data_IF_555602972134
#
_entry.id   IF_555602972134
#
_cell.length_a   1.000
_cell.length_b   1.000
_cell.length_c   1.000
_cell.angle_alpha   90.00
_cell.angle_beta   90.00
_cell.angle_gamma   90.00
#
_symmetry.space_group_name_H-M   'P 1'
#
loop_
_entity.id
_entity.type
_entity.pdbx_description
1 polymer ?
#
# COMPACT_ATOMS: atom_id res chain seq x y z
N UNK A 1 12.13 -20.17 16.60
CA UNK A 1 12.41 -19.13 15.21
C UNK A 1 11.30 -18.85 15.08
N UNK A 2 11.24 -17.09 14.83
CA UNK A 2 9.72 -16.55 14.33
C UNK A 2 9.12 -16.67 13.86
N UNK A 3 7.64 -16.79 14.55
CA UNK A 3 6.35 -17.02 13.47
C UNK A 3 6.04 -15.64 12.50
N UNK A 4 6.41 -15.02 11.77
CA UNK A 4 6.21 -14.14 11.39
C UNK A 4 6.17 -13.94 9.97
N UNK A 5 6.85 -15.05 9.25
CA UNK A 5 7.11 -15.45 7.72
C UNK A 5 5.56 -14.78 7.01
N UNK A 6 4.21 -15.14 7.28
CA UNK A 6 3.47 -15.18 6.79
C UNK A 6 2.66 -13.93 6.34
N UNK A 7 2.90 -12.83 7.47
CA UNK A 7 2.36 -11.31 7.42
C UNK A 7 3.46 -10.74 6.93
N UNK A 8 5.03 -10.85 6.92
CA UNK A 8 5.80 -10.36 6.01
C UNK A 8 5.74 -10.82 4.49
N UNK A 9 5.66 -11.73 3.70
CA UNK A 9 5.13 -12.09 2.72
C UNK A 9 3.94 -11.28 2.12
N UNK A 10 3.08 -10.86 2.83
CA UNK A 10 1.26 -10.72 2.50
C UNK A 10 2.18 -9.14 2.22
N UNK A 11 2.65 -8.42 3.60
CA UNK A 11 2.91 -7.04 3.50
C UNK A 11 4.40 -6.53 2.40
N UNK A 12 4.89 -7.70 2.08
CA UNK A 12 5.82 -7.12 0.88
C UNK A 12 5.61 -7.43 -0.40
N UNK A 13 4.34 -8.01 -0.94
CA UNK A 13 3.62 -8.16 -2.01
C UNK A 13 2.45 -6.84 -2.19
N UNK A 14 2.40 -6.64 -0.83
CA UNK A 14 1.39 -4.85 -0.73
C UNK A 14 2.10 -4.04 -1.16
N UNK A 15 3.54 -3.79 -0.73
CA UNK A 15 4.56 -2.98 -1.23
C UNK A 15 4.59 -2.65 -2.20
N UNK A 16 5.31 -3.87 -3.04
CA UNK A 16 5.65 -4.17 -4.39
C UNK A 16 4.79 -3.73 -5.55
N UNK A 17 3.06 -4.04 -4.97
CA UNK A 17 2.41 -3.67 -6.09
C UNK A 17 2.12 -2.06 -5.65
N UNK A 18 1.99 -1.35 -4.12
CA UNK A 18 2.16 -0.01 -4.36
C UNK A 18 3.43 1.04 -4.92
N UNK A 19 4.49 0.28 -4.88
CA UNK A 19 5.85 0.80 -5.73
C UNK A 19 5.39 0.70 -7.30
N UNK A 20 4.69 -0.11 -8.21
CA UNK A 20 4.32 -0.71 -9.20
C UNK A 20 3.49 0.63 -9.75
N UNK A 21 2.10 0.71 -8.33
CA UNK A 21 1.27 1.79 -9.05
C UNK A 21 1.93 3.25 -9.09
N UNK A 22 3.24 3.55 -8.18
CA UNK A 22 3.54 4.86 -8.08
C UNK A 22 4.62 4.92 -9.38
N UNK A 23 5.33 4.01 -9.69
CA UNK A 23 6.04 4.05 -10.75
C UNK A 23 4.49 4.45 -12.38
N UNK A 24 3.84 3.69 -12.35
CA UNK A 24 2.96 3.64 -13.53
C UNK A 24 2.47 5.22 -13.32
N UNK A 25 2.50 5.73 -12.25
CA UNK A 25 1.46 7.36 -12.16
C UNK A 25 2.58 8.48 -12.54
N UNK A 26 4.41 8.04 -12.32
CA UNK A 26 5.13 8.66 -12.82
C UNK A 26 5.42 8.56 -14.57
N UNK A 27 5.05 6.94 -15.09
CA UNK A 27 5.05 7.31 -16.51
C UNK A 27 3.67 7.70 -17.16
N UNK A 28 3.02 7.78 -16.39
CA UNK A 28 1.56 8.58 -17.12
C UNK A 28 1.44 10.26 -17.16
N UNK A 29 1.34 10.49 -18.28
CA UNK A 29 1.43 11.82 -18.59
C UNK A 29 0.01 12.61 -17.90
N UNK A 30 -1.44 11.88 -18.07
CA UNK A 30 -2.50 12.48 -17.40
C UNK A 30 -2.28 12.91 -15.70
N UNK A 31 -2.59 13.58 -15.52
CA UNK A 31 -2.66 14.54 -13.97
C UNK A 31 -3.34 13.56 -13.34
N UNK A 32 -4.77 13.43 -13.82
CA UNK A 32 -5.98 12.58 -13.24
C UNK A 32 -5.30 10.97 -13.25
N UNK A 33 -5.00 10.72 -14.20
CA UNK A 33 -4.57 9.18 -14.28
C UNK A 33 -3.48 9.21 -12.98
N UNK A 34 -2.32 9.82 -13.10
CA UNK A 34 -1.51 9.96 -12.13
C UNK A 34 -2.10 9.85 -10.73
N UNK A 35 -3.06 10.72 -10.51
CA UNK A 35 -3.79 11.05 -9.57
C UNK A 35 -4.34 9.78 -8.23
N UNK A 36 -4.82 8.99 -9.52
CA UNK A 36 -5.82 7.71 -8.89
C UNK A 36 -4.86 6.69 -8.30
N UNK A 37 -3.94 6.44 -9.61
CA UNK A 37 -2.76 5.71 -9.30
C UNK A 37 -1.85 5.53 -7.67
N UNK A 38 -1.26 6.88 -7.16
CA UNK A 38 -0.91 7.38 -5.83
C UNK A 38 -1.85 7.14 -5.36
N UNK A 39 -3.21 7.38 -5.38
CA UNK A 39 -4.07 7.44 -4.13
C UNK A 39 -4.49 5.43 -4.39
N UNK A 40 -4.14 5.14 -5.13
CA UNK A 40 -4.77 3.56 -5.16
C UNK A 40 -3.12 2.87 -4.54
N UNK A 41 -1.86 3.36 -4.48
CA UNK A 41 -1.08 3.15 -3.63
C UNK A 41 -0.73 3.71 -2.38
N UNK A 42 -1.28 4.57 -1.98
CA UNK A 42 -1.65 4.46 -0.13
C UNK A 42 -2.65 3.83 0.43
N UNK A 43 -3.82 3.55 -0.72
CA UNK A 43 -4.69 2.56 -0.04
C UNK A 43 -4.33 1.55 0.00
N UNK A 44 -3.42 0.33 -0.64
CA UNK A 44 -2.44 -0.65 -0.57
C UNK A 44 -1.80 -0.50 0.81
N UNK A 45 -1.21 0.99 0.59
CA UNK A 45 -0.51 0.84 1.67
C UNK A 45 -0.66 0.80 3.54
N UNK A 46 -1.54 1.35 3.29
CA UNK A 46 -2.95 1.75 4.09
C UNK A 46 -3.47 0.07 4.87
N UNK A 47 -3.89 -0.97 3.93
CA UNK A 47 -4.72 -2.21 3.95
C UNK A 47 -2.96 -2.76 4.85
N UNK A 48 -1.67 -2.57 4.03
CA UNK A 48 -0.53 -3.48 4.59
C UNK A 48 -0.48 -3.69 5.88
N UNK A 49 -0.72 -1.65 6.62
CA UNK A 49 -0.62 -1.42 7.94
C UNK A 49 -1.71 -1.83 8.84
N UNK A 50 -3.08 -1.67 8.37
CA UNK A 50 -4.15 -2.55 9.31
C UNK A 50 -3.92 -3.92 9.11
N UNK A 51 -3.40 -4.82 8.39
CA UNK A 51 -3.18 -6.81 7.93
C UNK A 51 -1.65 -6.78 9.12
N UNK A 52 -0.65 -6.42 9.19
CA UNK A 52 0.12 -5.98 10.00
C UNK A 52 0.05 -5.64 11.46
N UNK A 53 -0.49 -4.31 11.71
CA UNK A 53 -0.26 -3.65 12.94
C UNK A 53 -1.26 -4.38 14.01
N UNK A 54 -0.85 -4.28 15.31
CA UNK A 54 -1.66 -4.77 16.36
C UNK A 54 -2.86 -4.41 16.77
N UNK A 55 -3.77 -3.21 15.43
CA UNK A 55 -4.58 -2.30 16.24
C UNK A 55 -5.48 -2.06 14.47
N UNK A 56 -5.98 -3.06 14.12
CA UNK A 56 -7.16 -3.19 13.21
C UNK A 56 -8.28 -2.06 13.16
N UNK A 57 -8.13 -0.83 13.69
CA UNK A 57 -9.01 -0.40 14.08
C UNK A 57 -8.94 1.15 13.73
N UNK A 58 -9.29 1.71 12.66
CA UNK A 58 -9.43 2.58 12.27
C UNK A 58 -8.74 4.13 12.76
N UNK A 59 -7.78 4.98 12.73
CA UNK A 59 -7.69 6.34 13.20
C UNK A 59 -7.13 6.92 11.67
N UNK A 60 -8.39 7.31 11.02
CA UNK A 60 -7.82 8.42 9.93
C UNK A 60 -8.31 9.58 10.94
N UNK A 61 -7.04 10.27 11.74
CA UNK A 61 -7.32 11.66 11.59
C UNK A 61 -7.36 12.57 10.41
N UNK A 62 -8.35 13.28 10.11
CA UNK A 62 -8.91 14.23 9.58
C UNK A 62 -7.87 15.35 10.18
#
# INVERSE_FOLDING_TARGET
>A
MRISDGTDESARRMRDKAQELEQAASRTDSSAERRRLTEKALRIREKSEQVNGPGSGTMDPM
#
